data_IF_511691296223
#
_entry.id   IF_511691296223
#
_cell.length_a   1.000
_cell.length_b   1.000
_cell.length_c   1.000
_cell.angle_alpha   90.00
_cell.angle_beta   90.00
_cell.angle_gamma   90.00
#
_symmetry.space_group_name_H-M   'P 1'
#
loop_
_entity.id
_entity.type
_entity.pdbx_description
1 polymer ?
#
# COMPACT_ATOMS: atom_id res chain seq x y z
N UNK A 1 -5.61 6.82 10.16
CA UNK A 1 -5.06 7.94 11.24
C UNK A 1 -3.31 7.76 10.47
N UNK A 2 -2.53 8.99 10.32
CA UNK A 2 -0.97 9.08 10.10
C UNK A 2 -0.53 8.02 11.77
N UNK A 3 0.30 7.42 11.47
CA UNK A 3 0.95 7.06 12.66
C UNK A 3 2.01 8.41 13.05
N UNK A 4 1.60 9.13 13.64
CA UNK A 4 2.75 10.30 13.78
C UNK A 4 4.04 9.96 14.23
N UNK A 5 4.97 10.46 13.45
CA UNK A 5 6.25 10.11 13.67
C UNK A 5 6.39 11.59 14.21
N UNK A 6 6.78 11.36 15.41
CA UNK A 6 7.09 12.60 16.57
C UNK A 6 8.65 12.88 16.44
N UNK A 7 8.74 14.07 15.66
CA UNK A 7 10.19 14.59 16.32
C UNK A 7 10.56 16.05 17.15
N UNK A 8 11.71 15.51 17.81
CA UNK A 8 11.98 16.75 18.69
C UNK A 8 13.37 17.51 17.99
N UNK A 9 13.36 18.58 17.75
CA UNK A 9 14.13 19.66 17.30
C UNK A 9 15.15 20.03 18.34
N UNK A 10 15.44 19.52 19.67
CA UNK A 10 16.20 19.88 21.02
C UNK A 10 17.87 18.98 20.41
N UNK A 11 18.64 19.67 20.24
CA UNK A 11 19.74 19.01 20.75
C UNK A 11 20.08 18.21 21.83
N UNK A 12 20.52 17.27 22.00
CA UNK A 12 20.91 16.85 23.30
C UNK A 12 22.01 15.27 23.37
N UNK A 13 22.52 15.07 24.62
CA UNK A 13 24.12 14.68 24.49
C UNK A 13 23.23 12.73 24.18
N UNK A 14 24.78 12.08 24.25
CA UNK A 14 24.34 10.54 23.34
C UNK A 14 24.44 9.96 24.72
N UNK A 15 23.48 9.11 25.31
CA UNK A 15 22.84 7.95 25.95
C UNK A 15 21.56 7.30 25.46
N UNK A 16 21.34 7.24 23.84
CA UNK A 16 20.19 7.20 23.38
C UNK A 16 20.03 5.81 22.87
N UNK A 17 19.31 5.12 22.75
CA UNK A 17 19.14 3.16 21.91
C UNK A 17 18.61 4.02 20.42
N UNK A 18 19.84 3.72 19.48
CA UNK A 18 20.25 3.84 18.18
C UNK A 18 19.30 2.91 17.15
N UNK A 19 18.86 3.18 16.19
CA UNK A 19 18.28 2.41 15.10
C UNK A 19 18.48 2.85 13.87
N UNK A 20 19.16 2.19 12.74
CA UNK A 20 19.25 2.14 11.60
C UNK A 20 17.86 2.62 11.12
N UNK A 21 17.69 3.17 10.09
CA UNK A 21 15.99 3.33 9.06
C UNK A 21 16.68 3.47 7.80
N UNK A 22 16.00 3.07 6.75
CA UNK A 22 16.49 3.32 5.74
C UNK A 22 15.00 4.23 5.24
N UNK A 23 14.76 5.42 4.54
CA UNK A 23 13.74 5.87 4.69
C UNK A 23 13.34 5.97 3.16
N UNK A 24 12.27 5.00 2.73
CA UNK A 24 11.59 5.41 1.70
C UNK A 24 11.06 6.62 1.33
N UNK A 25 10.72 7.04 -0.08
CA UNK A 25 10.03 8.42 -0.06
C UNK A 25 9.07 8.72 0.12
N UNK A 26 7.76 7.90 0.37
CA UNK A 26 5.94 7.55 0.68
C UNK A 26 6.45 7.64 2.49
N UNK A 27 6.98 7.35 3.10
CA UNK A 27 6.66 6.84 4.70
C UNK A 27 6.83 8.20 5.63
N UNK A 28 6.27 8.22 6.94
CA UNK A 28 6.13 9.27 7.13
C UNK A 28 6.55 9.66 8.10
N UNK A 29 8.20 8.99 8.68
CA UNK A 29 9.53 9.41 9.17
C UNK A 29 9.98 9.86 7.69
N UNK A 30 10.12 9.98 6.62
CA UNK A 30 10.76 10.56 5.43
C UNK A 30 10.80 12.02 5.51
N UNK A 31 8.74 12.16 5.51
CA UNK A 31 8.42 13.43 5.79
C UNK A 31 8.77 14.25 7.25
N UNK A 32 9.13 13.26 7.97
CA UNK A 32 9.90 13.78 9.13
C UNK A 32 11.17 14.18 8.79
N UNK A 33 11.96 13.15 7.96
CA UNK A 33 13.04 13.76 8.19
C UNK A 33 13.94 15.28 7.32
N UNK A 34 12.93 15.07 6.05
CA UNK A 34 12.47 16.20 5.04
C UNK A 34 12.42 17.78 6.46
N UNK A 35 11.50 17.60 7.18
CA UNK A 35 11.32 18.37 7.99
C UNK A 35 12.04 18.83 8.84
N UNK A 36 12.70 17.79 9.53
CA UNK A 36 13.91 18.16 10.12
C UNK A 36 15.18 18.90 9.46
N UNK A 37 15.32 18.85 7.99
CA UNK A 37 16.58 19.20 7.13
C UNK A 37 17.53 18.06 6.78
N UNK A 38 17.15 17.15 7.78
CA UNK A 38 17.92 15.75 7.71
C UNK A 38 17.96 14.88 6.60
N UNK A 39 17.65 14.84 5.21
CA UNK A 39 17.64 14.82 4.42
C UNK A 39 17.68 15.74 3.26
N UNK A 40 17.50 15.42 1.60
CA UNK A 40 16.85 16.67 0.49
C UNK A 40 15.36 15.68 0.42
N UNK A 41 14.44 16.80 -0.70
CA UNK A 41 13.25 15.80 -0.75
C UNK A 41 13.80 15.09 -2.55
N UNK A 42 15.16 15.31 -2.86
CA UNK A 42 15.34 15.44 -4.22
C UNK A 42 16.19 13.79 -4.00
N UNK A 43 17.19 14.04 -3.21
CA UNK A 43 18.45 12.48 -3.73
C UNK A 43 17.44 11.28 -2.48
N UNK A 44 16.18 11.77 -1.36
CA UNK A 44 16.39 11.15 -0.05
C UNK A 44 17.63 10.29 0.72
N UNK A 45 17.59 9.46 1.72
CA UNK A 45 19.11 9.33 2.47
C UNK A 45 18.43 8.24 4.02
N UNK A 46 19.37 7.93 3.81
CA UNK A 46 19.56 6.57 5.71
C UNK A 46 19.96 7.51 6.28
N UNK A 47 19.62 7.41 7.53
CA UNK A 47 20.54 7.88 8.63
C UNK A 47 20.04 7.06 10.08
N UNK A 48 20.51 7.38 11.18
CA UNK A 48 20.25 7.02 12.53
C UNK A 48 19.11 7.53 13.08
N UNK A 49 18.50 6.95 13.68
CA UNK A 49 17.44 7.64 14.75
C UNK A 49 17.64 7.10 16.10
N UNK A 50 17.51 8.03 16.69
CA UNK A 50 17.65 8.37 18.21
C UNK A 50 16.64 8.52 19.05
N UNK A 51 16.18 7.39 19.86
CA UNK A 51 15.53 7.25 20.86
C UNK A 51 15.07 8.49 21.57
N UNK A 52 14.69 9.62 22.13
CA UNK A 52 15.19 10.96 23.23
C UNK A 52 13.93 10.59 24.71
N UNK A 53 13.00 9.28 24.17
CA UNK A 53 12.52 9.26 25.36
C UNK A 53 11.10 10.28 25.50
N UNK A 54 10.37 10.65 26.55
CA UNK A 54 9.90 11.27 26.84
C UNK A 54 10.21 12.91 27.00
N UNK A 55 9.15 13.60 25.96
CA UNK A 55 9.07 14.90 25.32
C UNK A 55 7.78 15.59 25.69
N UNK A 56 7.94 16.84 26.05
CA UNK A 56 6.30 17.61 25.88
C UNK A 56 6.16 19.03 25.23
N UNK A 57 5.53 19.98 24.39
CA UNK A 57 5.53 21.12 23.73
C UNK A 57 6.17 20.85 22.63
N UNK A 58 5.20 20.46 21.88
CA UNK A 58 5.61 20.08 20.38
C UNK A 58 4.89 21.53 19.44
N UNK A 59 5.79 22.27 19.30
CA UNK A 59 5.05 23.88 18.25
C UNK A 59 4.97 23.29 16.84
N UNK A 60 4.17 24.01 16.10
CA UNK A 60 3.66 24.00 15.00
C UNK A 60 4.44 24.80 14.22
N UNK A 61 5.21 23.99 13.40
CA UNK A 61 6.48 24.98 12.48
C UNK A 61 5.97 24.22 10.98
N UNK A 62 6.28 25.21 9.88
CA UNK A 62 6.48 25.20 8.65
C UNK A 62 7.94 24.97 8.66
N UNK A 63 8.95 23.91 7.91
CA UNK A 63 10.01 23.74 7.48
C UNK A 63 10.09 22.96 6.37
N UNK A 64 11.17 23.20 5.32
CA UNK A 64 11.18 22.69 4.24
C UNK A 64 9.51 22.60 3.44
N UNK A 65 9.21 23.60 3.54
CA UNK A 65 7.73 23.03 3.04
C UNK A 65 6.56 21.98 2.98
N UNK A 66 6.89 21.73 4.29
CA UNK A 66 6.09 20.66 5.22
C UNK A 66 5.84 21.18 6.69
N UNK A 67 4.39 21.40 6.94
CA UNK A 67 4.15 21.75 8.28
C UNK A 67 3.91 20.88 9.31
N UNK A 68 4.36 20.93 10.27
CA UNK A 68 3.93 20.00 11.34
C UNK A 68 2.55 20.82 12.07
N UNK A 69 2.07 19.77 12.38
CA UNK A 69 1.14 20.09 13.50
C UNK A 69 1.50 20.12 15.12
N UNK A 70 1.16 21.26 15.85
CA UNK A 70 1.41 21.57 17.20
C UNK A 70 0.94 20.36 18.07
N UNK A 71 1.40 20.05 19.54
CA UNK A 71 0.35 19.62 20.20
C UNK A 71 1.48 19.52 21.75
N UNK A 72 0.16 19.88 22.14
CA UNK A 72 0.11 21.15 23.59
C UNK A 72 0.43 19.90 25.07
N UNK A 73 0.63 18.53 24.60
CA UNK A 73 0.88 17.53 25.90
C UNK A 73 2.23 16.87 25.88
N UNK A 74 2.67 15.64 25.68
CA UNK A 74 3.83 15.09 25.22
C UNK A 74 3.08 13.51 25.35
N UNK A 75 4.37 13.16 24.68
CA UNK A 75 4.35 11.49 24.30
C UNK A 75 5.76 10.84 25.08
N UNK A 76 5.42 9.99 25.04
CA UNK A 76 6.17 8.79 26.66
C UNK A 76 7.28 8.38 25.49
N UNK A 77 7.25 8.91 23.98
CA UNK A 77 8.57 8.36 23.44
C UNK A 77 8.73 9.27 21.98
N UNK A 78 9.87 9.82 21.98
CA UNK A 78 9.80 11.00 21.00
C UNK A 78 11.14 9.93 20.31
N UNK A 79 11.42 11.10 18.80
CA UNK A 79 13.05 10.47 18.30
C UNK A 79 13.31 11.70 17.76
N UNK A 80 14.58 11.78 17.45
CA UNK A 80 15.35 12.98 16.42
C UNK A 80 16.76 12.01 16.12
N UNK A 81 16.58 12.84 14.59
CA UNK A 81 17.96 12.39 13.72
C UNK A 81 19.24 12.61 14.20
N UNK A 82 19.90 11.20 14.05
CA UNK A 82 21.42 11.80 14.98
C UNK A 82 22.45 12.37 13.98
N UNK A 83 22.66 13.55 13.72
CA UNK A 83 23.40 14.55 13.03
C UNK A 83 24.79 13.88 12.46
N UNK A 84 25.21 14.33 11.55
CA UNK A 84 26.46 13.77 10.65
C UNK A 84 26.62 12.14 10.03
N UNK A 85 24.88 11.56 10.61
CA UNK A 85 25.07 9.93 10.49
C UNK A 85 24.19 10.21 8.87
N UNK A 86 23.67 11.15 8.44
CA UNK A 86 22.93 11.23 7.01
C UNK A 86 24.00 10.71 6.21
N UNK A 87 23.80 9.81 5.81
CA UNK A 87 24.53 8.89 4.63
C UNK A 87 23.45 9.43 3.19
N UNK A 88 24.36 9.53 1.92
CA UNK A 88 23.74 9.24 0.78
C UNK A 88 23.51 7.40 0.36
N UNK A 89 22.71 6.86 1.32
CA UNK A 89 22.09 5.73 0.60
C UNK A 89 21.37 6.02 -0.47
N UNK A 90 22.74 5.87 -1.92
CA UNK A 90 21.86 6.10 -3.22
C UNK A 90 21.13 5.31 -3.54
N UNK A 91 19.75 5.92 -3.84
CA UNK A 91 18.82 4.90 -4.76
C UNK A 91 19.26 4.68 -5.83
N UNK A 92 19.49 3.02 -5.94
CA UNK A 92 19.89 2.49 -7.15
C UNK A 92 19.29 2.01 -8.33
N UNK A 93 17.77 2.51 -7.84
CA UNK A 93 16.32 1.89 -8.63
C UNK A 93 16.81 2.64 -10.32
N UNK A 94 17.04 3.67 -10.60
CA UNK A 94 17.59 4.38 -12.13
C UNK A 94 18.90 3.44 -12.78
N UNK A 95 19.79 3.58 -11.79
CA UNK A 95 20.81 3.23 -12.46
C UNK A 95 20.48 1.53 -12.68
N UNK A 96 19.55 0.59 -12.07
CA UNK A 96 19.23 -0.61 -12.18
C UNK A 96 18.91 -0.77 -13.60
N UNK A 97 17.64 0.10 -13.49
CA UNK A 97 16.90 0.37 -14.33
C UNK A 97 17.21 0.48 -16.07
N UNK A 98 18.27 1.19 -16.12
CA UNK A 98 19.39 1.63 -17.33
C UNK A 98 19.69 0.37 -17.73
N UNK A 99 20.44 -0.46 -16.62
CA UNK A 99 21.12 -1.60 -16.90
C UNK A 99 19.88 -2.84 -17.29
N UNK A 100 19.15 -3.09 -17.17
CA UNK A 100 18.20 -3.69 -17.05
C UNK A 100 17.29 -3.80 -17.90
N UNK A 101 16.95 -2.53 -18.72
CA UNK A 101 16.67 -2.37 -20.15
C UNK A 101 17.45 -2.60 -20.96
N UNK A 102 18.67 -2.03 -21.22
CA UNK A 102 19.38 -1.93 -22.05
C UNK A 102 20.14 -3.49 -21.93
N UNK A 103 19.89 -4.19 -21.47
CA UNK A 103 20.33 -6.28 -21.14
C UNK A 103 18.97 -7.17 -21.75
N UNK A 104 18.19 -6.17 -21.24
CA UNK A 104 16.60 -7.42 -21.75
C UNK A 104 16.38 -6.65 -23.73
N UNK A 105 16.69 -5.43 -23.74
CA UNK A 105 16.71 -5.09 -24.92
C UNK A 105 17.24 -5.89 -26.22
N UNK A 106 19.08 -5.65 -25.63
CA UNK A 106 20.01 -6.46 -26.42
C UNK A 106 19.34 -8.15 -26.74
N UNK A 107 18.82 -8.61 -25.14
CA UNK A 107 18.48 -9.69 -25.58
C UNK A 107 17.37 -10.26 -26.23
N UNK A 108 16.36 -9.05 -26.70
CA UNK A 108 15.03 -9.26 -26.86
C UNK A 108 15.78 -9.16 -28.81
N UNK A 109 16.35 -8.16 -28.53
CA UNK A 109 16.40 -8.58 -30.17
C UNK A 109 17.37 -9.17 -30.91
N UNK A 110 18.06 -10.40 -30.25
CA UNK A 110 19.40 -11.00 -30.71
C UNK A 110 18.49 -12.43 -30.50
N UNK A 111 17.27 -12.86 -29.62
CA UNK A 111 16.86 -13.87 -29.43
C UNK A 111 16.16 -14.10 -30.31
N UNK A 112 15.62 -15.74 -30.80
CA UNK A 112 14.62 -15.65 -31.88
C UNK A 112 13.82 -17.11 -31.53
N UNK A 113 14.14 -17.80 -29.98
CA UNK A 113 13.12 -18.64 -29.55
C UNK A 113 12.56 -17.69 -28.84
N UNK A 114 11.06 -17.99 -29.05
CA UNK A 114 9.91 -17.56 -28.29
C UNK A 114 10.03 -18.10 -26.77
N UNK A 115 10.30 -19.06 -26.19
CA UNK A 115 10.36 -19.29 -25.27
C UNK A 115 11.18 -18.97 -24.52
N UNK A 116 12.50 -18.88 -24.88
CA UNK A 116 13.85 -18.44 -24.17
C UNK A 116 13.13 -17.01 -24.29
N UNK A 117 13.38 -16.28 -25.02
CA UNK A 117 12.93 -14.54 -24.83
C UNK A 117 11.96 -14.46 -23.52
N UNK A 118 10.51 -14.73 -24.09
CA UNK A 118 9.34 -14.73 -22.86
C UNK A 118 10.43 -15.20 -21.41
N UNK A 119 10.42 -16.36 -21.11
CA UNK A 119 11.05 -16.99 -19.95
C UNK A 119 12.00 -16.13 -19.42
N UNK A 120 13.20 -15.75 -20.30
CA UNK A 120 14.19 -14.69 -19.56
C UNK A 120 13.83 -13.12 -19.57
N UNK A 121 13.04 -13.18 -19.80
CA UNK A 121 12.67 -11.73 -19.68
C UNK A 121 11.42 -11.76 -18.96
N UNK A 122 10.71 -12.60 -18.84
CA UNK A 122 10.29 -12.66 -17.51
C UNK A 122 10.75 -12.73 -16.20
N UNK A 123 11.58 -13.49 -16.57
CA UNK A 123 12.36 -13.63 -14.54
C UNK A 123 13.40 -12.24 -14.45
N UNK A 124 13.56 -11.99 -15.80
CA UNK A 124 14.59 -10.53 -15.53
C UNK A 124 13.53 -9.48 -15.09
N UNK A 125 12.37 -9.27 -15.54
CA UNK A 125 11.91 -8.54 -15.01
C UNK A 125 11.26 -8.13 -13.89
N UNK A 126 10.82 -9.49 -13.25
CA UNK A 126 10.25 -10.07 -12.16
C UNK A 126 11.65 -10.11 -11.15
N UNK A 127 11.98 -10.39 -10.95
CA UNK A 127 13.37 -10.06 -10.01
C UNK A 127 14.23 -8.58 -10.16
N UNK A 128 13.60 -7.82 -11.53
CA UNK A 128 14.17 -6.45 -11.51
C UNK A 128 12.99 -5.54 -10.47
N UNK A 129 11.84 -5.74 -10.69
CA UNK A 129 11.05 -5.63 -9.60
C UNK A 129 11.13 -5.98 -8.15
N UNK A 130 10.82 -7.23 -7.74
CA UNK A 130 11.13 -7.71 -6.59
C UNK A 130 12.31 -6.77 -5.57
N UNK A 131 13.36 -6.65 -6.53
CA UNK A 131 14.77 -6.78 -5.65
C UNK A 131 15.26 -5.02 -5.75
N UNK A 132 15.07 -4.44 -7.24
CA UNK A 132 15.27 -3.33 -7.10
C UNK A 132 14.18 -2.41 -7.34
N UNK A 133 13.33 -2.06 -8.40
CA UNK A 133 12.51 -1.01 -8.34
C UNK A 133 11.18 -0.66 -7.68
N UNK A 134 10.94 -1.83 -6.87
CA UNK A 134 9.66 -2.32 -6.49
C UNK A 134 9.51 -3.22 -5.32
N UNK A 135 10.10 -3.06 -4.78
CA UNK A 135 10.56 -4.48 -3.50
C UNK A 135 9.67 -4.51 -2.79
N UNK A 136 8.93 -5.61 -1.85
CA UNK A 136 8.42 -6.06 -0.85
C UNK A 136 8.63 -4.85 0.44
N UNK A 137 7.69 -4.34 1.04
CA UNK A 137 7.95 -3.63 2.32
C UNK A 137 8.62 -4.65 3.42
N UNK A 138 9.49 -4.60 3.69
CA UNK A 138 10.60 -5.39 4.33
C UNK A 138 11.71 -4.55 4.97
N UNK A 139 12.16 -4.75 6.58
CA UNK A 139 13.38 -3.90 7.04
C UNK A 139 14.74 -4.61 6.48
N UNK A 140 15.05 -6.10 6.19
CA UNK A 140 16.15 -6.36 5.77
C UNK A 140 16.23 -6.50 4.65
N UNK A 141 17.58 -6.27 4.01
CA UNK A 141 17.62 -7.23 2.40
C UNK A 141 17.42 -8.56 1.96
N UNK A 142 17.80 -10.11 3.13
CA UNK A 142 17.85 -10.90 2.58
C UNK A 142 16.45 -11.48 3.27
N UNK A 143 15.19 -10.98 3.95
CA UNK A 143 13.91 -11.10 3.92
C UNK A 143 13.04 -10.13 2.63
N UNK A 144 13.65 -9.59 2.07
CA UNK A 144 13.12 -9.23 0.41
C UNK A 144 13.84 -10.43 -0.75
N UNK A 145 14.91 -10.62 -0.61
CA UNK A 145 15.12 -11.84 -1.19
C UNK A 145 14.40 -13.09 -1.12
N UNK A 146 14.73 -13.35 0.03
CA UNK A 146 13.35 -14.39 0.66
C UNK A 146 12.23 -14.60 0.09
N UNK A 147 11.40 -13.65 0.28
CA UNK A 147 9.80 -13.19 0.34
C UNK A 147 10.23 -13.17 -2.01
N UNK A 148 10.79 -12.54 -2.19
CA UNK A 148 10.88 -12.76 -3.72
C UNK A 148 11.02 -13.94 -4.50
N UNK A 149 12.30 -14.46 -3.72
CA UNK A 149 12.06 -16.07 -4.42
C UNK A 149 10.94 -17.11 -4.24
N UNK A 150 10.30 -16.89 -2.88
CA UNK A 150 9.49 -17.71 -2.49
C UNK A 150 7.67 -17.30 -3.42
N UNK A 151 7.74 -15.72 -3.91
CA UNK A 151 6.69 -15.14 -4.92
C UNK A 151 7.31 -16.19 -6.29
N UNK A 152 8.30 -16.21 -6.58
CA UNK A 152 8.83 -16.96 -7.81
C UNK A 152 8.66 -17.98 -8.42
N UNK A 153 8.50 -18.99 -7.96
CA UNK A 153 8.02 -19.88 -8.58
C UNK A 153 6.70 -20.34 -8.99
N UNK A 154 5.62 -19.69 -8.00
CA UNK A 154 4.04 -20.12 -8.38
C UNK A 154 4.26 -18.66 -9.55
N UNK A 155 4.73 -17.58 -9.38
CA UNK A 155 5.19 -16.46 -10.46
C UNK A 155 5.47 -17.38 -12.03
N UNK A 156 6.29 -18.16 -11.95
CA UNK A 156 6.85 -19.00 -12.68
C UNK A 156 5.90 -19.81 -13.43
N UNK A 157 4.90 -20.59 -12.44
CA UNK A 157 3.96 -21.36 -13.31
C UNK A 157 3.05 -21.29 -14.05
N UNK A 158 2.66 -19.50 -13.29
CA UNK A 158 1.86 -18.97 -14.18
C UNK A 158 2.30 -18.10 -15.61
N UNK A 159 3.34 -17.84 -15.47
CA UNK A 159 4.32 -17.44 -16.61
C UNK A 159 4.36 -18.34 -17.39
N UNK A 160 4.55 -19.71 -17.63
CA UNK A 160 4.60 -20.64 -18.34
C UNK A 160 3.12 -20.63 -19.18
N UNK A 161 1.91 -20.58 -18.03
CA UNK A 161 0.69 -21.01 -18.69
C UNK A 161 0.25 -19.62 -19.80
N UNK A 162 0.18 -18.33 -19.17
CA UNK A 162 0.52 -17.92 -20.04
C UNK A 162 1.10 -17.39 -21.52
N UNK A 163 2.72 -18.50 -21.15
CA UNK A 163 3.54 -18.42 -22.87
C UNK A 163 2.73 -19.75 -23.41
N UNK A 164 2.70 -20.62 -23.08
CA UNK A 164 2.04 -21.97 -23.54
C UNK A 164 0.37 -21.60 -24.03
N UNK A 165 -0.58 -20.49 -23.29
CA UNK A 165 -2.02 -20.43 -24.53
C UNK A 165 -2.24 -19.33 -24.53
N UNK A 166 -1.01 -18.10 -24.34
CA UNK A 166 -1.43 -16.56 -24.93
C UNK A 166 -0.18 -16.00 -25.80
N UNK A 167 1.05 -16.29 -25.39
CA UNK A 167 1.57 -15.74 -26.15
C UNK A 167 2.59 -16.71 -26.69
N UNK A 168 2.49 -17.76 -26.83
CA UNK A 168 3.49 -18.82 -28.01
C UNK A 168 2.81 -18.23 -29.26
N UNK A 169 1.34 -18.57 -29.21
CA UNK A 169 0.49 -18.20 -30.76
C UNK A 169 0.78 -16.32 -31.50
N UNK A 170 1.47 -15.56 -30.66
CA UNK A 170 1.99 -14.64 -31.73
C UNK A 170 3.56 -14.16 -31.64
N UNK A 171 3.88 -15.49 -31.03
CA UNK A 171 5.87 -15.38 -31.46
C UNK A 171 6.05 -16.75 -32.01
N UNK A 172 5.31 -17.70 -32.08
CA UNK A 172 5.38 -18.41 -33.84
C UNK A 172 5.10 -18.01 -34.67
N UNK A 173 4.55 -16.64 -35.22
CA UNK A 173 4.41 -16.72 -36.81
C UNK A 173 5.75 -16.44 -37.08
N UNK A 174 6.30 -17.12 -38.46
CA UNK A 174 7.53 -16.46 -39.46
C UNK A 174 7.61 -15.04 -39.57
N UNK A 175 7.14 -14.03 -39.94
CA UNK A 175 6.99 -12.85 -40.34
C UNK A 175 7.22 -12.22 -38.90
N UNK A 176 7.10 -12.62 -37.95
CA UNK A 176 7.26 -11.96 -36.65
C UNK A 176 8.81 -12.29 -35.75
N UNK A 177 8.73 -13.31 -36.06
CA UNK A 177 10.61 -13.99 -36.27
C UNK A 177 11.33 -12.59 -36.92
N UNK A 178 11.50 -12.10 -37.92
CA UNK A 178 11.91 -11.67 -38.29
C UNK A 178 11.81 -9.68 -37.89
N UNK A 179 10.72 -9.61 -37.44
CA UNK A 179 10.10 -8.31 -36.72
C UNK A 179 11.08 -7.57 -35.55
N UNK A 180 12.58 -8.75 -35.11
CA UNK A 180 13.05 -7.98 -33.78
C UNK A 180 12.92 -6.49 -32.89
N UNK A 181 12.85 -5.69 -33.86
CA UNK A 181 12.60 -4.25 -33.54
C UNK A 181 11.79 -3.97 -33.25
N UNK A 182 10.39 -4.60 -33.61
CA UNK A 182 8.96 -4.42 -33.31
C UNK A 182 8.67 -5.03 -32.27
N UNK A 183 8.75 -6.10 -31.73
CA UNK A 183 8.87 -7.04 -30.68
C UNK A 183 9.34 -6.09 -29.78
N UNK A 184 10.45 -5.88 -29.46
CA UNK A 184 11.24 -5.14 -28.56
C UNK A 184 10.62 -3.90 -28.20
N UNK A 185 10.20 -3.32 -29.12
CA UNK A 185 9.23 -1.72 -28.88
C UNK A 185 8.43 -1.94 -28.56
N UNK A 186 7.71 -2.52 -29.11
CA UNK A 186 6.11 -3.20 -28.30
C UNK A 186 5.61 -4.03 -27.71
N UNK A 187 6.76 -5.00 -27.60
CA UNK A 187 6.04 -5.83 -26.74
C UNK A 187 6.84 -5.53 -25.55
N UNK A 188 8.29 -5.73 -25.40
CA UNK A 188 9.43 -5.50 -24.20
C UNK A 188 9.07 -4.09 -23.75
N UNK A 189 8.85 -2.81 -24.42
CA UNK A 189 8.64 -1.34 -23.56
C UNK A 189 7.19 -1.69 -23.33
N UNK A 190 5.98 -2.05 -23.68
CA UNK A 190 4.91 -2.05 -22.83
C UNK A 190 4.87 -2.82 -21.49
N UNK A 191 5.95 -4.23 -21.62
CA UNK A 191 6.19 -4.92 -20.39
C UNK A 191 6.95 -4.49 -19.32
N UNK A 192 8.14 -3.28 -19.70
CA UNK A 192 8.36 -2.28 -18.58
C UNK A 192 7.62 -1.04 -18.23
N UNK A 193 6.72 -0.82 -19.12
CA UNK A 193 5.47 0.02 -18.44
C UNK A 193 4.41 -0.14 -17.70
N UNK A 194 4.34 -1.47 -17.71
CA UNK A 194 3.32 -2.24 -16.60
C UNK A 194 4.50 -2.87 -15.44
N UNK A 195 5.24 -3.32 -15.93
CA UNK A 195 6.38 -3.48 -14.40
C UNK A 195 6.60 -2.41 -13.83
N UNK A 196 6.57 -1.15 -14.05
CA UNK A 196 7.01 -0.05 -13.40
C UNK A 196 5.53 0.85 -13.45
N UNK A 197 4.15 -0.14 -12.61
CA UNK A 197 3.66 0.24 -12.74
C UNK A 197 3.18 1.72 -11.54
N UNK A 198 4.01 1.17 -10.34
CA UNK A 198 4.34 2.54 -9.04
C UNK A 198 4.69 3.81 -9.94
N UNK A 199 5.01 3.79 -10.96
CA UNK A 199 5.98 5.41 -11.32
C UNK A 199 4.96 5.65 -12.45
N UNK A 200 4.12 4.63 -13.15
CA UNK A 200 3.30 4.76 -14.87
C UNK A 200 2.01 5.04 -14.12
N UNK A 201 1.38 4.18 -13.73
CA UNK A 201 -0.33 4.03 -13.97
C UNK A 201 -0.87 4.33 -12.12
N UNK A 202 0.02 3.99 -11.28
CA UNK A 202 -0.29 4.38 -9.57
C UNK A 202 -0.03 5.99 -10.10
N UNK A 203 0.16 7.19 -10.36
CA UNK A 203 0.38 8.55 -10.62
C UNK A 203 -0.91 8.62 -11.01
N UNK A 204 -2.51 7.80 -11.59
CA UNK A 204 -3.50 8.29 -12.16
C UNK A 204 -4.51 8.84 -11.15
N UNK A 205 -5.26 9.91 -10.29
CA UNK A 205 -5.57 9.78 -9.31
C UNK A 205 -7.30 8.91 -9.67
N UNK A 206 -7.17 7.94 -9.55
CA UNK A 206 -8.02 7.06 -9.49
C UNK A 206 -7.80 5.43 -8.61
N UNK A 207 -6.82 5.07 -7.74
CA UNK A 207 -6.70 4.32 -7.29
C UNK A 207 -7.16 3.45 -6.73
N UNK A 208 -8.13 3.84 -5.80
CA UNK A 208 -9.27 3.14 -5.01
C UNK A 208 -10.93 3.50 -5.29
N UNK A 209 -10.86 4.43 -6.56
CA UNK A 209 -12.27 4.94 -6.79
C UNK A 209 -13.18 5.25 -6.10
N UNK A 210 -12.53 5.95 -4.42
CA UNK A 210 -13.76 6.41 -3.43
C UNK A 210 -14.34 7.29 -4.33
N UNK A 211 -14.94 7.79 -3.19
CA UNK A 211 -15.93 9.41 -3.23
C UNK A 211 -15.02 10.77 -3.27
N UNK A 212 -14.07 10.15 -2.54
CA UNK A 212 -13.01 11.17 -2.08
C UNK A 212 -12.35 11.33 -3.59
N UNK A 213 -11.71 10.19 -4.17
CA UNK A 213 -10.58 10.15 -5.17
C UNK A 213 -11.49 10.83 -6.09
N UNK A 214 -12.58 10.83 -6.58
CA UNK A 214 -13.54 11.42 -7.81
C UNK A 214 -13.99 13.31 -7.48
N UNK A 215 -13.24 13.34 -6.38
CA UNK A 215 -13.34 15.13 -5.78
C UNK A 215 -11.53 15.76 -6.37
N UNK A 216 -10.97 14.70 -6.62
CA UNK A 216 -9.54 15.12 -6.94
C UNK A 216 -9.54 16.19 -8.69
N UNK A 217 -8.64 17.08 -8.71
CA UNK A 217 -9.04 18.03 -9.99
C UNK A 217 -8.11 16.64 -11.20
N UNK A 218 -9.33 16.50 -12.32
CA UNK A 218 -8.86 15.64 -13.42
C UNK A 218 -9.38 14.07 -13.53
N UNK A 219 -9.65 13.63 -12.29
CA UNK A 219 -9.90 11.96 -11.96
C UNK A 219 -11.04 11.66 -12.95
N UNK A 220 -12.41 12.35 -12.80
CA UNK A 220 -13.25 12.03 -13.44
C UNK A 220 -12.89 12.07 -15.10
N UNK A 221 -12.12 12.88 -15.55
CA UNK A 221 -11.79 13.08 -17.11
C UNK A 221 -10.80 11.70 -17.47
N UNK A 222 -9.94 11.70 -16.34
CA UNK A 222 -8.64 10.49 -16.06
C UNK A 222 -9.90 9.12 -16.63
N UNK A 223 -10.81 8.75 -15.77
CA UNK A 223 -11.22 7.81 -15.74
C UNK A 223 -12.42 7.67 -17.12
N UNK A 224 -13.25 8.48 -17.61
CA UNK A 224 -13.48 8.57 -18.65
C UNK A 224 -12.62 8.08 -19.72
N UNK A 225 -11.81 8.91 -19.55
CA UNK A 225 -10.21 8.44 -21.26
C UNK A 225 -10.00 6.95 -20.93
N UNK A 226 -9.96 6.64 -19.86
CA UNK A 226 -9.23 5.07 -19.23
C UNK A 226 -10.35 4.23 -19.48
N UNK A 227 -11.85 4.03 -19.36
CA UNK A 227 -12.67 3.36 -19.78
C UNK A 227 -13.32 3.34 -21.37
N UNK A 228 -13.02 4.46 -22.13
CA UNK A 228 -13.29 4.60 -23.22
C UNK A 228 -12.00 3.41 -24.46
N UNK A 229 -10.85 3.67 -23.47
CA UNK A 229 -9.72 3.06 -23.79
C UNK A 229 -9.93 1.69 -23.54
N UNK A 230 -10.28 1.48 -23.04
CA UNK A 230 -10.15 -0.35 -22.51
C UNK A 230 -11.89 -0.85 -23.36
N UNK A 231 -12.97 0.01 -23.72
CA UNK A 231 -14.06 -0.46 -24.48
C UNK A 231 -13.39 -0.50 -25.66
N UNK A 232 -12.70 0.61 -26.17
CA UNK A 232 -12.23 0.51 -27.80
C UNK A 232 -11.10 -0.62 -28.32
N UNK A 233 -10.11 -0.84 -27.25
CA UNK A 233 -8.98 -2.03 -27.32
C UNK A 233 -10.42 -3.29 -27.09
N UNK A 234 -11.33 -3.88 -26.11
CA UNK A 234 -12.38 -4.69 -25.98
C UNK A 234 -13.02 -4.76 -27.08
N UNK A 235 -13.55 -4.03 -27.97
CA UNK A 235 -14.03 -3.98 -29.28
C UNK A 235 -13.16 -4.11 -30.44
N UNK A 236 -11.93 -3.78 -30.67
CA UNK A 236 -11.12 -4.26 -31.43
C UNK A 236 -10.48 -5.55 -31.36
N UNK A 237 -10.57 -6.26 -29.99
CA UNK A 237 -10.41 -7.41 -29.87
C UNK A 237 -11.35 -8.89 -30.06
N UNK A 238 -12.39 -8.25 -29.88
CA UNK A 238 -13.54 -8.94 -30.46
C UNK A 238 -14.15 -8.86 -31.32
N UNK A 239 -13.45 -7.98 -32.42
CA UNK A 239 -13.80 -8.08 -34.05
C UNK A 239 -12.76 -9.00 -34.45
N UNK A 240 -11.73 -9.03 -33.89
CA UNK A 240 -10.30 -9.31 -34.51
C UNK A 240 -10.66 -11.39 -34.20
N UNK A 241 -10.93 -11.12 -32.96
CA UNK A 241 -11.38 -12.84 -32.43
C UNK A 241 -12.13 -13.42 -33.59
N UNK A 242 -13.34 -12.35 -33.83
CA UNK A 242 -14.52 -12.99 -34.46
C UNK A 242 -14.10 -13.06 -36.09
N UNK A 243 -13.19 -12.64 -36.56
CA UNK A 243 -12.49 -12.48 -38.04
C UNK A 243 -11.51 -13.88 -37.77
N UNK A 244 -11.16 -14.31 -36.88
CA UNK A 244 -10.65 -15.39 -36.65
C UNK A 244 -11.18 -16.84 -36.70
N UNK A 245 -12.69 -16.44 -36.12
CA UNK A 245 -13.18 -17.93 -36.27
C UNK A 245 -13.40 -18.44 -34.74
N UNK A 246 -12.76 -17.75 -33.92
CA UNK A 246 -12.24 -18.10 -32.37
C UNK A 246 -14.21 -17.70 -31.22
N UNK A 247 -14.43 -16.38 -31.90
CA UNK A 247 -15.58 -15.47 -30.92
C UNK A 247 -16.25 -16.71 -30.23
N UNK A 248 -16.96 -17.67 -30.20
CA UNK A 248 -17.52 -18.69 -29.01
C UNK A 248 -16.68 -18.98 -27.89
N UNK A 249 -15.76 -19.43 -28.46
CA UNK A 249 -14.84 -19.90 -27.62
C UNK A 249 -14.36 -18.90 -26.28
N UNK A 250 -14.02 -18.10 -27.02
CA UNK A 250 -13.29 -16.84 -26.26
C UNK A 250 -14.76 -16.42 -25.39
N UNK A 251 -16.19 -15.82 -25.67
CA UNK A 251 -17.41 -15.96 -25.27
C UNK A 251 -17.61 -16.39 -23.85
N UNK A 252 -17.54 -17.77 -24.45
CA UNK A 252 -17.60 -18.84 -23.34
C UNK A 252 -16.60 -18.95 -22.12
N UNK A 253 -15.38 -18.36 -22.53
CA UNK A 253 -14.12 -18.50 -21.54
C UNK A 253 -14.85 -16.86 -20.63
N UNK A 254 -14.92 -15.94 -21.19
CA UNK A 254 -15.22 -14.88 -20.48
C UNK A 254 -17.03 -14.98 -19.72
N UNK A 255 -17.58 -15.61 -20.46
CA UNK A 255 -19.19 -15.52 -19.80
C UNK A 255 -18.61 -16.93 -18.38
N UNK A 256 -17.32 -17.59 -18.53
CA UNK A 256 -16.61 -18.37 -17.36
C UNK A 256 -16.54 -17.50 -16.41
N UNK A 257 -15.76 -16.45 -16.79
CA UNK A 257 -14.96 -15.35 -15.78
C UNK A 257 -15.54 -14.83 -14.79
N UNK A 258 -17.37 -13.96 -15.62
CA UNK A 258 -17.80 -13.27 -15.54
C UNK A 258 -18.65 -14.10 -14.18
N UNK A 259 -18.55 -15.37 -14.90
CA UNK A 259 -19.76 -16.52 -13.92
C UNK A 259 -18.77 -17.05 -12.28
N UNK A 260 -17.64 -17.14 -12.75
CA UNK A 260 -17.01 -17.02 -11.15
C UNK A 260 -16.61 -15.85 -10.15
N UNK A 261 -16.71 -14.43 -11.18
CA UNK A 261 -16.53 -13.44 -10.43
C UNK A 261 -17.81 -12.84 -9.56
N UNK A 262 -19.07 -13.12 -9.85
CA UNK A 262 -20.46 -13.24 -10.20
C UNK A 262 -20.80 -13.70 -8.91
N UNK A 263 -20.39 -15.00 -8.25
CA UNK A 263 -20.27 -16.21 -7.80
C UNK A 263 -20.05 -15.48 -6.47
N UNK A 264 -18.45 -14.87 -6.59
CA UNK A 264 -17.27 -14.31 -5.59
C UNK A 264 -18.11 -13.10 -5.10
N UNK A 265 -18.56 -12.17 -5.85
CA UNK A 265 -19.48 -11.06 -5.66
C UNK A 265 -20.71 -11.57 -4.72
N UNK A 266 -21.52 -12.54 -4.95
CA UNK A 266 -22.19 -13.44 -4.14
C UNK A 266 -22.03 -13.35 -2.52
N UNK A 267 -20.62 -14.39 -2.59
CA UNK A 267 -20.18 -14.60 -1.35
C UNK A 267 -20.60 -13.58 -0.17
N UNK A 268 -21.62 -13.42 1.07
CA UNK A 268 -22.06 -12.40 2.33
C UNK A 268 -20.44 -12.37 3.05
N UNK A 269 -20.53 -11.26 3.50
CA UNK A 269 -19.47 -10.34 4.21
C UNK A 269 -18.31 -10.50 3.76
N UNK A 270 -18.15 -11.14 2.30
CA UNK A 270 -17.01 -10.66 1.57
C UNK A 270 -17.08 -9.64 0.25
N UNK A 271 -15.56 -9.30 0.25
CA UNK A 271 -15.75 -8.13 -0.90
C UNK A 271 -14.80 -8.29 -1.90
N UNK A 272 -14.84 -7.79 -3.21
CA UNK A 272 -14.14 -8.37 -4.49
C UNK A 272 -13.35 -7.47 -4.71
N UNK A 273 -11.93 -7.79 -4.26
CA UNK A 273 -11.44 -6.55 -5.18
C UNK A 273 -10.10 -7.56 -5.98
N UNK A 274 -9.98 -6.47 -7.29
CA UNK A 274 -9.56 -6.82 -8.23
C UNK A 274 -8.07 -6.31 -8.20
N UNK A 275 -7.03 -6.86 -8.11
CA UNK A 275 -5.77 -6.20 -7.98
C UNK A 275 -5.52 -6.41 -9.65
N UNK A 276 -4.01 -5.36 -10.10
CA UNK A 276 -4.37 -5.44 -11.22
C UNK A 276 -3.64 -6.35 -11.96
N UNK A 277 -2.92 -7.76 -11.23
CA UNK A 277 -2.25 -9.07 -11.45
C UNK A 277 -3.33 -9.61 -12.06
N UNK A 278 -4.67 -9.57 -11.38
CA UNK A 278 -5.89 -10.47 -11.74
C UNK A 278 -6.27 -9.82 -12.59
N UNK A 279 -6.15 -8.50 -13.01
CA UNK A 279 -7.15 -8.17 -14.41
C UNK A 279 -6.04 -8.45 -15.76
N UNK A 280 -4.62 -8.57 -15.28
CA UNK A 280 -3.45 -8.53 -16.32
C UNK A 280 -4.27 -10.33 -16.19
N UNK A 281 -4.46 -11.30 -15.82
CA UNK A 281 -4.37 -12.65 -15.64
C UNK A 281 -5.93 -12.61 -16.71
N UNK A 282 -6.95 -11.85 -16.05
CA UNK A 282 -8.13 -11.85 -16.56
C UNK A 282 -8.42 -11.14 -18.01
N UNK A 283 -7.60 -10.39 -18.95
CA UNK A 283 -7.63 -9.85 -19.98
C UNK A 283 -6.42 -10.13 -20.76
N UNK A 284 -5.38 -11.15 -20.41
CA UNK A 284 -4.61 -11.81 -21.61
C UNK A 284 -4.95 -12.72 -22.38
N UNK A 285 -5.73 -13.73 -22.02
CA UNK A 285 -6.66 -14.56 -23.26
C UNK A 285 -7.17 -13.47 -24.29
N UNK A 286 -7.45 -12.82 -24.23
CA UNK A 286 -8.47 -11.85 -25.06
C UNK A 286 -7.51 -10.95 -26.10
N UNK A 287 -6.39 -10.96 -25.98
CA UNK A 287 -5.03 -10.54 -26.76
C UNK A 287 -4.08 -11.64 -27.44
N UNK A 288 -4.63 -12.83 -27.30
CA UNK A 288 -4.09 -13.98 -28.01
C UNK A 288 -4.52 -14.08 -29.52
N UNK A 289 -4.10 -12.58 -29.90
CA UNK A 289 -4.13 -12.69 -31.50
C UNK A 289 -2.60 -12.36 -32.14
N UNK A 290 -2.17 -12.80 -33.62
CA UNK A 290 -1.57 -12.17 -34.13
C UNK A 290 -1.26 -10.49 -34.56
N UNK A 291 -1.85 -9.99 -34.08
CA UNK A 291 -1.86 -8.25 -34.53
C UNK A 291 -0.83 -7.35 -33.93
N UNK A 292 -0.26 -6.52 -34.09
CA UNK A 292 0.74 -5.48 -33.66
C UNK A 292 -0.10 -5.05 -31.89
N UNK A 293 -1.55 -4.45 -31.98
CA UNK A 293 -1.80 -3.78 -31.33
C UNK A 293 -2.17 -4.57 -30.19
N UNK A 294 -1.75 -6.29 -30.19
CA UNK A 294 -2.35 -7.19 -29.20
C UNK A 294 -0.60 -7.74 -28.61
N UNK A 295 0.25 -7.23 -29.26
CA UNK A 295 1.87 -7.32 -28.47
C UNK A 295 1.72 -6.41 -27.77
N UNK A 296 1.38 -5.04 -28.09
CA UNK A 296 1.67 -3.78 -26.93
C UNK A 296 0.82 -4.28 -25.49
N UNK A 297 -0.42 -5.01 -25.64
CA UNK A 297 -1.01 -5.59 -24.52
C UNK A 297 -0.88 -6.39 -23.82
N UNK A 298 0.03 -8.00 -24.70
CA UNK A 298 0.24 -8.68 -23.50
C UNK A 298 1.62 -8.10 -22.73
N UNK A 299 2.51 -7.45 -23.51
CA UNK A 299 3.54 -6.98 -22.70
C UNK A 299 3.07 -6.04 -21.29
N UNK A 300 2.12 -4.69 -21.90
CA UNK A 300 1.42 -4.26 -21.03
C UNK A 300 1.06 -5.12 -19.42
N UNK A 301 -0.04 -6.02 -19.80
CA UNK A 301 -0.76 -7.03 -19.04
C UNK A 301 0.35 -7.99 -18.45
N UNK A 302 1.14 -8.35 -19.15
CA UNK A 302 2.95 -9.42 -18.44
C UNK A 302 3.08 -8.41 -16.87
N UNK A 303 3.99 -7.31 -17.59
CA UNK A 303 4.29 -6.18 -16.68
C UNK A 303 3.30 -5.82 -15.51
N UNK A 304 2.02 -5.96 -15.72
CA UNK A 304 1.55 -5.42 -14.67
C UNK A 304 1.38 -7.22 -13.53
N UNK A 305 0.98 -8.33 -14.53
CA UNK A 305 1.17 -9.04 -13.62
C UNK A 305 2.57 -9.03 -12.50
N UNK A 306 3.87 -9.06 -13.43
CA UNK A 306 4.57 -9.33 -12.76
C UNK A 306 4.96 -8.44 -12.05
N UNK A 307 4.57 -6.93 -11.78
CA UNK A 307 4.40 -5.81 -10.87
C UNK A 307 3.72 -6.22 -9.49
N UNK A 308 2.40 -6.71 -9.72
CA UNK A 308 1.62 -6.83 -8.85
C UNK A 308 2.09 -8.32 -8.12
N UNK A 309 2.62 -9.49 -8.69
CA UNK A 309 2.70 -10.41 -7.45
C UNK A 309 4.05 -10.00 -6.80
N UNK A 310 5.30 -9.23 -7.87
CA UNK A 310 6.61 -9.42 -7.53
C UNK A 310 6.70 -8.37 -6.25
N UNK A 311 5.69 -7.28 -5.85
CA UNK A 311 5.55 -6.16 -5.13
C UNK A 311 4.62 -6.71 -3.68
N UNK A 312 3.15 -7.58 -4.44
CA UNK A 312 2.26 -7.52 -3.42
C UNK A 312 2.10 -9.17 -3.18
N UNK A 313 2.27 -9.86 -3.98
CA UNK A 313 2.48 -11.12 -3.83
C UNK A 313 0.85 -11.79 -4.50
N UNK A 314 0.58 -12.79 -4.52
CA UNK A 314 -0.90 -13.06 -4.43
C UNK A 314 -1.88 -13.31 -3.60
N UNK A 315 -1.83 -12.30 -3.78
CA UNK A 315 -3.04 -11.49 -2.37
C UNK A 315 -4.52 -11.92 -3.17
N UNK A 316 -5.33 -12.06 -2.13
CA UNK A 316 -6.58 -12.65 -2.35
C UNK A 316 -7.51 -11.61 -3.45
N UNK A 317 -8.40 -12.16 -4.34
CA UNK A 317 -9.72 -11.68 -4.84
C UNK A 317 -10.91 -10.99 -3.98
N UNK A 318 -10.95 -12.02 -2.84
CA UNK A 318 -11.48 -11.88 -1.81
C UNK A 318 -10.92 -11.16 -0.38
N UNK A 319 -11.65 -10.09 0.16
CA UNK A 319 -11.14 -9.37 1.00
C UNK A 319 -12.16 -8.93 2.16
N UNK A 320 -12.09 -9.22 3.28
CA UNK A 320 -13.06 -8.59 4.27
C UNK A 320 -12.86 -7.04 4.49
N UNK A 321 -14.10 -6.83 4.70
CA UNK A 321 -14.50 -5.36 4.84
C UNK A 321 -13.04 -4.52 5.24
N UNK A 322 -12.70 -4.93 7.02
CA UNK A 322 -12.20 -5.02 7.85
C UNK A 322 -10.93 -4.77 7.33
N UNK A 323 -10.52 -5.67 5.45
CA UNK A 323 -8.87 -6.08 5.27
C UNK A 323 -8.94 -4.54 4.16
N UNK A 324 -10.25 -4.16 3.74
CA UNK A 324 -10.28 -2.61 2.72
C UNK A 324 -10.06 -1.20 3.32
N UNK A 325 -10.56 -1.57 4.23
CA UNK A 325 -10.55 -0.26 5.20
C UNK A 325 -8.94 0.58 5.38
N UNK A 326 -8.30 -0.19 5.36
CA UNK A 326 -6.90 -0.06 6.15
C UNK A 326 -6.88 0.93 7.09
N UNK A 327 -6.90 2.09 7.00
CA UNK A 327 -6.52 2.70 8.80
C UNK A 327 -8.18 3.80 8.57
N UNK A 328 -9.25 3.39 7.57
CA UNK A 328 -10.40 3.91 7.85
C UNK A 328 -11.14 3.32 8.62
N UNK A 329 -12.44 4.59 8.88
CA UNK A 329 -13.51 4.31 9.76
C UNK A 329 -14.10 3.19 9.65
N UNK A 330 -14.26 1.65 10.16
CA UNK A 330 -14.95 0.90 10.18
C UNK A 330 -16.54 1.09 10.59
N UNK A 331 -16.88 1.86 11.10
CA UNK A 331 -18.47 2.10 11.00
C UNK A 331 -18.82 1.79 12.53
N UNK A 332 -17.80 1.21 13.24
CA UNK A 332 -18.00 0.16 14.35
C UNK A 332 -19.16 0.64 15.90
N UNK A 333 -19.17 0.34 16.60
CA UNK A 333 -20.29 0.67 18.22
C UNK A 333 -19.05 1.22 18.80
N UNK A 334 -19.48 2.32 18.85
CA UNK A 334 -18.56 3.40 19.77
C UNK A 334 -18.50 3.08 21.92
N UNK A 335 -18.18 2.98 22.43
CA UNK A 335 -17.95 2.71 23.89
C UNK A 335 -19.41 4.19 24.08
N UNK A 336 -19.80 3.76 25.11
CA UNK A 336 -20.47 4.75 25.38
C UNK A 336 -19.75 4.65 27.46
N UNK A 337 -19.29 5.91 27.73
CA UNK A 337 -19.12 6.13 29.24
C UNK A 337 -19.79 6.64 29.73
N UNK A 338 -19.87 6.61 30.94
CA UNK A 338 -20.74 7.09 32.29
C UNK A 338 -19.46 8.75 32.27
N UNK A 339 -20.08 9.25 32.12
CA UNK A 339 -19.24 10.54 33.65
C UNK A 339 -18.10 10.71 34.18
N UNK A 340 -16.90 11.06 34.04
CA UNK A 340 -15.83 10.63 34.85
C UNK A 340 -15.79 11.04 35.87
N UNK A 341 -15.62 10.44 36.88
CA UNK A 341 -14.68 10.64 38.10
C UNK A 341 -13.66 11.54 38.06
N UNK A 342 -13.31 12.52 38.05
CA UNK A 342 -12.36 13.31 38.39
C UNK A 342 -11.74 13.95 40.10
N UNK A 343 -10.56 13.08 40.41
CA UNK A 343 -10.09 13.41 41.46
C UNK A 343 -8.93 14.20 41.09
N UNK A 344 -7.76 14.73 42.20
CA UNK A 344 -6.85 15.65 42.05
C UNK A 344 -5.77 15.60 40.99
N UNK A 345 -5.40 13.83 41.09
CA UNK A 345 -4.26 13.76 40.06
C UNK A 345 -5.10 12.38 39.42
N UNK A 346 -5.97 11.65 39.46
CA UNK A 346 -6.75 10.93 38.72
C UNK A 346 -7.90 10.85 38.28
N UNK A 347 -8.00 10.15 36.98
CA UNK A 347 -9.77 10.63 36.17
C UNK A 347 -9.77 8.96 36.25
N UNK A 348 -11.09 8.73 36.56
CA UNK A 348 -11.75 7.11 36.50
C UNK A 348 -12.79 6.96 35.65
N UNK A 349 -12.64 6.22 34.25
CA UNK A 349 -13.64 6.08 33.07
C UNK A 349 -14.59 4.63 33.18
N UNK A 350 -15.44 4.64 33.19
CA UNK A 350 -16.27 3.77 33.48
C UNK A 350 -17.41 3.67 32.57
N UNK A 351 -17.68 1.83 32.04
CA UNK A 351 -18.60 1.72 30.64
C UNK A 351 -19.70 0.52 31.01
N UNK A 352 -20.46 0.46 30.64
CA UNK A 352 -21.83 -0.50 30.97
C UNK A 352 -21.15 -1.96 30.09
N UNK A 353 -20.57 -2.39 30.33
CA UNK A 353 -20.56 -3.91 29.95
C UNK A 353 -19.84 -4.24 28.65
N UNK A 354 -20.21 -5.24 27.80
CA UNK A 354 -19.61 -5.38 26.23
C UNK A 354 -20.94 -5.75 25.91
N UNK A 355 -21.17 -5.08 25.10
CA UNK A 355 -22.09 -5.50 23.58
C UNK A 355 -21.75 -6.72 22.94
N UNK A 356 -23.40 -7.44 22.23
CA UNK A 356 -22.35 -9.12 21.89
C UNK A 356 -21.87 -8.92 20.75
N UNK A 357 -20.84 -9.54 20.57
CA UNK A 357 -19.41 -9.68 19.72
C UNK A 357 -18.39 -9.10 19.99
N UNK A 358 -18.42 -7.93 20.84
CA UNK A 358 -17.27 -7.18 21.62
C UNK A 358 -17.05 -8.18 23.11
N UNK A 359 -15.46 -8.30 23.36
CA UNK A 359 -15.13 -8.72 24.73
C UNK A 359 -14.06 -8.31 25.51
N UNK A 360 -13.85 -6.32 25.18
CA UNK A 360 -12.53 -6.05 25.74
C UNK A 360 -13.11 -4.40 24.43
N UNK A 361 -11.66 -3.41 25.81
CA UNK A 361 -11.88 -1.80 25.33
C UNK A 361 -10.59 -1.42 25.52
N UNK A 362 -10.24 -0.96 24.22
CA UNK A 362 -8.81 0.09 24.44
C UNK A 362 -8.81 1.15 24.59
N UNK A 363 -7.60 1.82 25.36
CA UNK A 363 -8.03 2.96 25.58
C UNK A 363 -6.61 3.68 24.80
N UNK A 364 -6.60 4.70 24.46
CA UNK A 364 -5.40 5.33 24.06
C UNK A 364 -5.47 7.05 24.85
N UNK A 365 -4.39 7.30 25.16
CA UNK A 365 -3.81 8.20 26.22
C UNK A 365 -3.01 8.83 25.63
N UNK A 366 -3.42 10.24 24.44
CA UNK A 366 -2.51 11.27 23.64
C UNK A 366 -1.81 10.18 22.69
N UNK A 367 -2.95 9.48 22.13
CA UNK A 367 -2.80 8.71 20.38
C UNK A 367 -2.03 7.28 21.21
N UNK A 368 -1.60 7.27 22.19
CA UNK A 368 -0.72 5.97 22.47
C UNK A 368 -1.75 4.81 23.23
N UNK A 369 -1.49 3.99 23.15
CA UNK A 369 -3.07 2.86 23.85
C UNK A 369 -2.30 2.59 24.92
N UNK A 370 -2.49 2.91 26.22
CA UNK A 370 -2.00 2.56 27.26
C UNK A 370 -3.20 1.48 28.30
N UNK A 371 -3.84 1.17 27.62
CA UNK A 371 -5.11 -0.20 28.49
C UNK A 371 -5.65 -0.75 27.78
N UNK A 372 -5.93 -2.10 27.82
CA UNK A 372 -6.65 -3.12 27.29
C UNK A 372 -7.27 -3.75 28.15
N UNK A 373 -8.95 -3.74 28.07
CA UNK A 373 -9.34 -4.31 29.34
C UNK A 373 -9.91 -5.59 28.22
N UNK A 374 -10.43 -6.42 29.16
CA UNK A 374 -11.42 -8.00 28.69
C UNK A 374 -12.54 -7.81 29.49
N UNK A 375 -13.93 -8.48 29.04
CA UNK A 375 -14.58 -8.97 30.01
C UNK A 375 -14.06 -9.82 30.93
N UNK A 376 -13.98 -11.28 30.44
CA UNK A 376 -13.16 -12.40 31.04
C UNK A 376 -12.19 -11.78 32.47
N UNK A 377 -11.90 -10.87 32.26
CA UNK A 377 -10.77 -10.01 33.75
C UNK A 377 -11.63 -9.22 34.30
N UNK A 378 -13.17 -8.77 34.06
CA UNK A 378 -14.20 -8.25 34.95
C UNK A 378 -13.36 -6.79 34.83
N UNK A 379 -13.05 -6.36 33.28
CA UNK A 379 -12.72 -5.05 33.29
C UNK A 379 -13.91 -4.10 32.54
N UNK A 380 -14.41 -3.33 33.87
CA UNK A 380 -15.04 -2.20 33.93
C UNK A 380 -15.14 -0.97 33.97
N UNK A 381 -14.09 -0.49 34.29
CA UNK A 381 -13.26 0.78 34.35
C UNK A 381 -11.61 1.19 34.32
N UNK A 382 -11.47 2.22 33.96
CA UNK A 382 -9.71 2.26 33.80
C UNK A 382 -9.58 3.56 34.59
N UNK A 383 -8.97 3.74 35.53
CA UNK A 383 -8.33 4.69 36.13
C UNK A 383 -6.74 5.39 35.60
N UNK A 384 -7.06 6.64 35.13
CA UNK A 384 -5.76 7.18 34.81
C UNK A 384 -4.88 7.79 35.93
N UNK A 385 -3.83 7.88 36.60
CA UNK A 385 -3.16 8.98 36.87
C UNK A 385 -2.65 10.17 36.21
N UNK A 386 -2.08 11.20 36.30
CA UNK A 386 -1.77 12.39 35.93
C UNK A 386 -0.37 12.29 35.89
N UNK A 387 0.29 12.37 34.62
CA UNK A 387 1.93 11.58 35.04
C UNK A 387 2.43 13.49 34.52
N UNK A 388 1.86 14.28 34.38
CA UNK A 388 2.57 15.95 34.16
C UNK A 388 1.26 16.71 34.77
N UNK A 389 1.68 17.58 35.34
CA UNK A 389 0.76 19.06 35.87
C UNK A 389 0.43 19.60 34.70
N UNK A 390 -0.43 20.33 34.62
CA UNK A 390 -0.76 21.66 33.99
C UNK A 390 -0.43 21.51 32.35
N UNK A 391 -0.57 20.31 32.06
CA UNK A 391 -0.79 19.82 30.83
C UNK A 391 -2.21 18.67 29.88
N UNK A 392 -2.39 19.25 29.09
CA UNK A 392 -3.58 18.73 28.62
C UNK A 392 -3.68 17.06 28.06
N UNK A 393 -4.54 16.36 28.73
CA UNK A 393 -4.59 14.93 28.61
C UNK A 393 -5.67 13.98 27.14
N UNK A 394 -5.41 13.40 26.38
CA UNK A 394 -6.59 13.50 25.41
C UNK A 394 -6.86 11.86 25.45
N UNK A 395 -8.16 11.28 25.69
CA UNK A 395 -8.29 10.49 26.02
C UNK A 395 -9.50 9.70 24.22
N UNK A 396 -8.96 8.65 24.08
CA UNK A 396 -10.13 8.14 23.02
C UNK A 396 -10.74 6.51 23.51
N UNK A 397 -11.57 5.95 23.64
CA UNK A 397 -12.02 4.62 23.02
C UNK A 397 -12.33 3.82 22.38
N UNK A 398 -12.04 2.53 22.26
CA UNK A 398 -12.54 1.69 21.06
C UNK A 398 -12.89 0.29 21.66
N UNK A 399 -14.25 -0.46 21.63
CA UNK A 399 -14.07 -1.88 21.60
C UNK A 399 -13.38 -2.94 21.01
N UNK A 400 -12.98 -3.89 21.46
CA UNK A 400 -12.26 -4.84 20.84
C UNK A 400 -13.20 -6.29 21.24
N UNK A 401 -12.36 -6.91 20.03
CA UNK A 401 -12.53 -8.82 19.71
C UNK A 401 -11.58 -9.24 19.96
N UNK A 402 -11.38 -10.11 20.78
CA UNK A 402 -9.75 -10.68 20.95
C UNK A 402 -8.70 -9.86 20.90
N UNK A 403 -8.05 -9.79 19.64
CA UNK A 403 -7.00 -8.92 19.59
C UNK A 403 -7.04 -7.54 18.48
N UNK A 404 -8.59 -7.87 17.62
CA UNK A 404 -9.15 -6.36 16.79
C UNK A 404 -9.70 -5.34 17.20
N UNK A 405 -9.09 -4.19 16.79
CA UNK A 405 -9.78 -3.20 17.81
C UNK A 405 -10.75 -2.22 16.58
N UNK A 406 -12.23 -1.85 17.72
CA UNK A 406 -12.50 -1.29 16.70
C UNK A 406 -12.97 0.50 16.65
N UNK A 407 -13.18 1.06 15.88
CA UNK A 407 -13.01 2.96 16.09
C UNK A 407 -13.22 3.29 17.27
N UNK A 408 -12.35 4.36 17.05
CA UNK A 408 -11.94 5.03 18.58
C UNK A 408 -12.83 6.22 18.40
N UNK A 409 -13.26 6.84 19.62
CA UNK A 409 -14.11 7.59 19.44
C UNK A 409 -13.38 9.06 19.46
N UNK A 410 -14.13 10.09 19.40
CA UNK A 410 -13.04 11.61 19.48
C UNK A 410 -12.89 11.77 20.75
N UNK A 411 -11.59 12.40 20.80
CA UNK A 411 -11.05 12.92 21.94
C UNK A 411 -11.66 13.53 22.71
N UNK A 412 -11.64 13.40 24.34
CA UNK A 412 -12.32 13.82 25.54
C UNK A 412 -11.00 14.61 26.17
N UNK A 413 -11.09 15.44 26.20
CA UNK A 413 -10.12 16.29 27.00
C UNK A 413 -10.13 16.43 28.23
N UNK A 414 -9.36 16.15 28.95
CA UNK A 414 -8.64 16.18 30.59
C UNK A 414 -7.64 17.58 30.48
N UNK A 415 -8.08 18.76 30.74
CA UNK A 415 -7.57 20.02 30.55
C UNK A 415 -6.52 19.94 32.06
N UNK A 416 -5.14 20.61 31.36
CA UNK A 416 -4.28 20.92 32.33
C UNK A 416 -4.91 21.75 33.50
N UNK A 417 -6.08 22.30 33.72
CA UNK A 417 -6.52 22.99 34.62
C UNK A 417 -7.21 21.89 35.77
N UNK A 418 -7.31 20.38 35.30
CA UNK A 418 -8.09 19.93 35.92
C UNK A 418 -10.24 19.06 35.34
N UNK A 419 -9.87 20.51 34.77
CA UNK A 419 -11.54 20.55 33.72
C UNK A 419 -11.36 19.09 32.78
N UNK A 420 -12.94 18.21 32.72
CA UNK A 420 -13.09 17.63 31.62
C UNK A 420 -14.29 17.89 30.85
N UNK A 421 -13.37 17.83 29.63
CA UNK A 421 -14.52 18.14 28.48
C UNK A 421 -14.74 16.76 27.76
N UNK A 422 -16.22 17.01 27.62
CA UNK A 422 -16.34 15.97 27.07
C UNK A 422 -16.11 15.44 25.26
N UNK A 423 -16.20 14.17 25.01
CA UNK A 423 -16.29 13.92 23.82
C UNK A 423 -17.02 14.07 22.89
N UNK A 424 -16.62 14.80 21.75
CA UNK A 424 -17.57 14.47 20.86
C UNK A 424 -18.40 13.47 19.93
N UNK A 425 -19.52 13.65 19.44
CA UNK A 425 -20.28 12.34 18.99
C UNK A 425 -19.22 11.93 17.61
N UNK A 426 -19.56 10.42 17.84
CA UNK A 426 -19.22 9.68 16.54
C UNK A 426 -17.50 9.42 16.48
N UNK A 427 -17.04 8.48 15.31
CA UNK A 427 -15.67 8.15 15.34
C UNK A 427 -14.14 9.09 15.16
N UNK A 428 -13.78 8.80 15.64
CA UNK A 428 -12.08 9.61 15.21
C UNK A 428 -11.65 9.49 13.94
N UNK A 429 -11.77 10.47 12.86
CA UNK A 429 -11.51 10.52 11.67
C UNK A 429 -9.73 10.18 11.39
#
# INVERSE_FOLDING_TARGET
MATGAVLSTTRLSPSVAQRIASLPVSSTLTLSAIHAGFISNKDGGCGVLALVGEKSGYPAVDQYSIASVGFDSYFPQSFTFVEGSASECRDLRWPLLAVSVIFTSLLSVFTTSAALFFGTIFTALFFHVGLASDPPSNSDYYSIVSITLGRFLPAAFCAFAIYRYVIKRTFTQPKLLDAQIEKTVLWLGAAWVGALNNYTFDKIPIQRLTPHDLQQPGAITALVIIVLAILLIALGQAWALRVEGRMPRYLALYVLFGALLGFLVAIPNMNVRIHHYILALLLLPGTSLQNRPSLLYQGLLVGLFINGIARWGFDSILQTPAMLLGDGQLGTLLPQLAAPVTGARNITFAWQGFPDGWDGISVLVNDVERFRGYEDFGAESFTWERRREGLSEYFRFAFMSGSQVGDYTRAGIWAGNGSWVEMLPGSSR
#
